data_IF_302167518636
#
_entry.id   IF_302167518636
#
_cell.length_a   1.000
_cell.length_b   1.000
_cell.length_c   1.000
_cell.angle_alpha   90.00
_cell.angle_beta   90.00
_cell.angle_gamma   90.00
#
_symmetry.space_group_name_H-M   'P 1'
#
loop_
_entity.id
_entity.type
_entity.pdbx_description
1 polymer ?
#
# COMPACT_ATOMS: atom_id res chain seq x y z
N UNK A 1 -10.73 -18.18 13.45
CA UNK A 1 -9.88 -17.81 13.99
C UNK A 1 -9.62 -16.43 14.70
N UNK A 2 -9.95 -16.31 15.95
CA UNK A 2 -9.78 -14.99 16.91
C UNK A 2 -9.20 -14.35 16.49
N UNK A 3 -9.21 -13.45 15.72
CA UNK A 3 -7.96 -12.28 15.28
C UNK A 3 -8.27 -11.66 16.98
N UNK A 4 -7.10 -11.35 17.51
CA UNK A 4 -6.92 -10.41 18.80
C UNK A 4 -6.56 -8.94 18.17
N UNK A 5 -8.06 -8.54 17.91
CA UNK A 5 -8.49 -6.94 17.24
C UNK A 5 -7.26 -5.84 17.91
N UNK A 6 -7.28 -5.55 19.42
CA UNK A 6 -6.27 -4.80 20.04
C UNK A 6 -5.15 -5.00 19.65
N UNK A 7 -4.28 -6.33 19.15
CA UNK A 7 -3.47 -6.72 19.11
C UNK A 7 -3.00 -5.84 17.53
N UNK A 8 -3.52 -6.08 16.72
CA UNK A 8 -3.72 -6.02 15.54
C UNK A 8 -4.16 -4.77 15.09
N UNK A 9 -4.62 -3.91 16.12
CA UNK A 9 -4.96 -2.47 15.85
C UNK A 9 -3.30 -1.80 16.27
N UNK A 10 -2.17 -2.02 16.90
CA UNK A 10 -1.17 -1.50 17.07
C UNK A 10 0.03 -1.95 15.62
N UNK A 11 -0.12 -2.32 14.66
CA UNK A 11 0.25 -2.33 13.60
C UNK A 11 0.25 -1.26 12.15
N UNK A 12 1.08 -0.54 11.87
CA UNK A 12 1.12 0.42 10.49
C UNK A 12 1.71 -0.80 9.28
N UNK A 13 1.38 -0.97 8.58
CA UNK A 13 1.67 -0.93 7.33
C UNK A 13 2.49 0.15 6.18
N UNK A 14 3.69 -0.18 6.32
CA UNK A 14 5.01 1.06 5.31
C UNK A 14 5.10 0.63 4.04
N UNK A 15 4.74 1.27 3.12
CA UNK A 15 4.89 1.31 1.72
C UNK A 15 6.26 1.97 1.52
N UNK A 16 7.46 1.53 0.91
CA UNK A 16 8.54 2.69 0.79
C UNK A 16 9.08 2.30 -0.73
N UNK A 17 9.03 3.62 -1.56
CA UNK A 17 9.59 3.52 -2.49
C UNK A 17 11.14 3.23 -2.84
N UNK A 18 11.39 3.34 -3.92
CA UNK A 18 12.82 3.72 -4.32
C UNK A 18 13.98 4.81 -3.95
N UNK A 19 13.02 5.81 -3.72
CA UNK A 19 13.86 7.45 -3.66
C UNK A 19 13.13 7.42 -1.94
N UNK A 20 12.97 6.72 -1.36
CA UNK A 20 12.33 6.93 -0.12
C UNK A 20 11.00 7.61 0.83
N UNK A 21 10.19 7.50 -0.58
CA UNK A 21 8.81 8.38 -0.13
C UNK A 21 8.62 6.95 0.46
N UNK A 22 7.42 7.49 1.92
CA UNK A 22 6.65 6.38 2.38
C UNK A 22 5.44 6.43 2.32
N UNK A 23 4.87 5.81 2.15
CA UNK A 23 2.87 5.54 2.67
C UNK A 23 3.09 4.69 3.73
N UNK A 24 2.04 5.10 4.72
CA UNK A 24 1.58 4.13 5.75
C UNK A 24 -0.22 3.92 5.96
N UNK A 25 -0.37 2.92 6.14
CA UNK A 25 -1.70 2.67 6.28
C UNK A 25 -2.00 2.17 7.82
N UNK A 26 -2.63 2.01 8.80
CA UNK A 26 -3.38 1.16 9.85
C UNK A 26 -4.06 0.25 9.57
N UNK A 27 -3.71 -0.72 10.56
CA UNK A 27 -4.52 -2.36 10.54
C UNK A 27 -5.75 -2.48 9.80
N UNK A 28 -6.32 -1.31 10.41
CA UNK A 28 -7.90 -1.11 10.45
C UNK A 28 -7.88 -0.22 9.16
N UNK A 29 -7.41 0.41 8.57
CA UNK A 29 -7.80 1.05 7.51
C UNK A 29 -7.90 -0.09 5.86
N UNK A 30 -6.69 -0.84 6.35
CA UNK A 30 -6.38 -1.73 5.27
C UNK A 30 -7.51 -3.45 5.19
N UNK A 31 -7.98 -3.88 6.73
CA UNK A 31 -8.68 -5.30 7.10
C UNK A 31 -10.01 -5.03 7.53
N UNK A 32 -10.38 -3.20 7.92
CA UNK A 32 -11.57 -3.22 8.82
C UNK A 32 -12.30 -1.89 8.02
N UNK A 33 -11.93 -1.28 6.98
CA UNK A 33 -12.49 -0.49 6.56
C UNK A 33 -12.59 -0.36 4.94
N UNK A 34 -13.32 0.37 3.84
CA UNK A 34 -14.06 0.18 2.56
C UNK A 34 -12.30 0.41 2.15
N UNK A 35 -12.02 1.28 2.02
CA UNK A 35 -10.46 1.94 2.05
C UNK A 35 -9.60 0.79 1.23
N UNK A 36 -9.30 -0.44 1.86
CA UNK A 36 -8.87 -1.50 2.10
C UNK A 36 -8.80 -2.61 0.95
N UNK A 37 -10.11 -2.28 0.19
CA UNK A 37 -10.84 -2.82 -1.18
C UNK A 37 -9.99 -2.03 -1.91
N UNK A 38 -9.46 -0.71 -2.28
CA UNK A 38 -9.21 -0.09 -3.20
C UNK A 38 -8.03 -0.01 -3.47
N UNK A 39 -6.91 -0.10 -2.48
CA UNK A 39 -5.80 -0.30 -2.32
C UNK A 39 -5.04 -1.44 -3.49
N UNK A 40 -4.15 -1.55 -4.22
CA UNK A 40 -3.79 -2.56 -5.25
C UNK A 40 -2.29 -2.40 -5.72
N UNK A 41 -2.02 -3.34 -5.97
CA UNK A 41 -0.66 -3.50 -6.42
C UNK A 41 -0.83 -3.49 -7.77
N UNK A 42 -0.13 -2.77 -8.82
CA UNK A 42 -0.09 -3.17 -9.99
C UNK A 42 1.24 -3.90 -10.59
N UNK A 43 0.62 -5.29 -11.35
CA UNK A 43 1.32 -5.77 -11.95
C UNK A 43 2.21 -6.18 -13.23
N UNK A 44 0.94 -5.03 -14.07
CA UNK A 44 0.93 -4.55 -15.14
C UNK A 44 0.06 -3.09 -15.55
N UNK A 45 1.10 -2.24 -16.15
CA UNK A 45 0.14 -1.14 -17.36
C UNK A 45 -0.11 -0.89 -18.40
N UNK A 46 -1.62 -0.75 -18.66
CA UNK A 46 -1.36 -0.40 -20.59
C UNK A 46 -1.50 -1.49 -20.78
N UNK A 47 -1.16 -2.74 -20.13
CA UNK A 47 -1.17 -3.94 -21.14
C UNK A 47 0.88 -4.78 -21.38
N UNK A 48 1.19 -3.72 -20.64
CA UNK A 48 2.63 -4.13 -20.41
C UNK A 48 3.40 -4.52 -18.77
N UNK A 49 3.96 -5.33 -18.51
CA UNK A 49 4.87 -6.15 -17.65
C UNK A 49 5.04 -5.15 -16.98
N UNK A 50 5.33 -5.12 -15.58
CA UNK A 50 5.84 -4.21 -15.15
C UNK A 50 7.98 -4.37 -14.78
N UNK A 51 8.19 -5.17 -15.66
CA UNK A 51 9.89 -5.16 -15.54
C UNK A 51 10.21 -4.41 -17.07
N UNK A 52 9.01 -4.33 -18.13
CA UNK A 52 9.56 -3.23 -19.26
C UNK A 52 9.22 -1.60 -18.60
N UNK A 53 8.31 -1.33 -17.49
CA UNK A 53 8.33 0.05 -16.90
C UNK A 53 9.47 0.31 -16.39
N UNK A 54 9.98 1.56 -16.27
CA UNK A 54 10.69 2.26 -15.12
C UNK A 54 10.48 2.24 -13.52
N UNK A 55 9.51 2.34 -13.38
CA UNK A 55 9.40 2.62 -12.19
C UNK A 55 9.02 1.41 -11.42
N UNK A 56 9.25 0.10 -12.20
CA UNK A 56 8.80 -1.03 -11.16
C UNK A 56 7.65 -1.32 -10.93
N UNK A 57 7.12 -1.67 -9.35
CA UNK A 57 5.84 -2.23 -8.95
C UNK A 57 5.41 -0.70 -8.01
N UNK A 58 3.81 -0.50 -8.91
CA UNK A 58 3.45 0.46 -7.70
C UNK A 58 2.45 0.31 -7.01
N UNK A 59 1.97 1.22 -6.22
CA UNK A 59 0.24 0.63 -5.44
C UNK A 59 -0.02 1.74 -5.13
N UNK A 60 -1.09 1.85 -5.16
CA UNK A 60 -2.14 2.84 -5.49
C UNK A 60 -3.50 2.82 -4.41
N UNK A 61 -4.17 3.98 -3.85
CA UNK A 61 -5.44 3.91 -2.98
C UNK A 61 -6.55 4.48 -3.98
N UNK A 62 -7.71 3.89 -4.95
CA UNK A 62 -8.50 4.87 -5.75
C UNK A 62 -9.39 5.87 -4.76
N UNK A 63 -9.58 5.08 -3.38
CA UNK A 63 -10.75 6.15 -2.55
C UNK A 63 -10.35 7.31 -1.69
N UNK A 64 -9.08 7.60 -1.91
CA UNK A 64 -8.37 8.82 -1.95
C UNK A 64 -8.82 10.02 -2.60
N UNK A 65 -9.36 10.88 -1.61
CA UNK A 65 -10.26 12.02 -1.88
C UNK A 65 -9.11 13.08 -2.55
N UNK A 66 -7.84 12.99 -2.18
CA UNK A 66 -6.63 13.71 -2.69
C UNK A 66 -5.89 12.58 -3.34
N UNK A 67 -5.92 12.62 -4.47
CA UNK A 67 -5.48 11.94 -5.25
C UNK A 67 -3.81 11.92 -5.54
N UNK A 68 -3.10 11.35 -5.69
CA UNK A 68 -1.72 10.85 -5.80
C UNK A 68 -0.94 10.42 -4.52
N UNK A 69 -1.09 11.15 -3.77
CA UNK A 69 -0.73 10.61 -2.24
C UNK A 69 -0.32 9.62 -1.69
N UNK A 70 -1.03 8.45 -2.38
CA UNK A 70 -0.94 7.00 -2.14
C UNK A 70 -0.74 6.69 -2.99
N UNK A 71 -0.30 7.18 -4.24
CA UNK A 71 0.65 6.67 -5.39
C UNK A 71 2.34 6.68 -5.33
N UNK A 72 1.79 5.54 -4.61
CA UNK A 72 4.06 4.89 -4.57
C UNK A 72 4.28 4.50 -6.45
N UNK A 73 5.14 4.88 -6.85
CA UNK A 73 6.40 4.81 -8.09
C UNK A 73 7.33 4.08 -7.05
N UNK A 74 7.65 2.52 -7.68
CA UNK A 74 9.03 2.13 -7.31
C UNK A 74 8.63 1.51 -6.02
N UNK A 75 7.95 0.87 -5.58
CA UNK A 75 8.08 -0.07 -4.04
C UNK A 75 8.81 -1.15 -4.48
N UNK A 76 9.69 -0.81 -3.46
CA UNK A 76 10.89 -1.30 -2.96
C UNK A 76 10.85 -2.49 -1.45
N UNK A 77 10.13 -1.65 -0.71
CA UNK A 77 9.75 -2.27 0.48
C UNK A 77 8.28 -2.30 0.70
N UNK A 78 7.54 -3.65 1.78
CA UNK A 78 6.03 -3.46 2.26
C UNK A 78 7.01 -3.99 3.99
N UNK A 79 6.60 -3.02 4.46
CA UNK A 79 7.27 -3.48 5.84
C UNK A 79 6.14 -3.47 7.08
N UNK A 80 6.12 -4.19 8.16
CA UNK A 80 4.83 -4.13 9.42
C UNK A 80 5.94 -3.41 10.14
N UNK A 81 4.93 -2.40 10.95
CA UNK A 81 5.76 -1.66 12.03
C UNK A 81 4.46 -1.75 13.49
N UNK A 82 4.92 -2.26 14.41
CA UNK A 82 4.07 -2.06 16.00
C UNK A 82 4.48 -0.62 16.25
N UNK A 83 3.38 -0.07 16.62
CA UNK A 83 3.41 1.69 17.05
C UNK A 83 3.53 1.65 18.83
#
# INVERSE_FOLDING_TARGET
VYEKPKELSKYAIVLVATDGYTVVYSWNELFNSPTGNTVYLLTQVNGKPLHSCLDRLYSLCVSDVNSGRRFVKGLSAIKIKQL
#
